data_IF_050501800630
#
_entry.id   IF_050501800630
#
_cell.length_a   1.000
_cell.length_b   1.000
_cell.length_c   1.000
_cell.angle_alpha   90.00
_cell.angle_beta   90.00
_cell.angle_gamma   90.00
#
_symmetry.space_group_name_H-M   'P 1'
#
loop_
_entity.id
_entity.type
_entity.pdbx_description
1 polymer ?
#
# COMPACT_ATOMS: atom_id res chain seq x y z
N UNK A 1 -13.28 26.86 4.77
CA UNK A 1 -14.73 26.10 4.47
C UNK A 1 -14.82 24.98 5.13
N UNK A 2 -15.77 24.48 5.47
CA UNK A 2 -15.84 23.37 5.95
C UNK A 2 -16.65 22.37 4.72
N UNK A 3 -15.24 20.80 4.99
CA UNK A 3 -15.18 19.65 4.01
C UNK A 3 -16.88 19.28 3.94
N UNK A 4 -17.16 18.94 2.22
CA UNK A 4 -18.49 18.57 2.06
C UNK A 4 -18.56 17.15 1.96
N UNK A 5 -18.71 16.53 3.40
CA UNK A 5 -18.61 14.81 3.65
C UNK A 5 -20.22 14.43 2.75
N UNK A 6 -20.64 14.81 1.70
CA UNK A 6 -21.66 13.89 0.97
C UNK A 6 -20.53 13.66 -0.48
N UNK A 7 -19.32 14.79 -0.77
CA UNK A 7 -18.56 14.16 -1.81
C UNK A 7 -17.92 12.83 -2.15
N UNK A 8 -18.23 12.10 -3.45
CA UNK A 8 -18.03 10.80 -3.44
C UNK A 8 -16.94 10.41 -3.44
N UNK A 9 -16.63 9.34 -2.63
CA UNK A 9 -15.12 8.41 -2.71
C UNK A 9 -14.35 8.94 -3.87
N UNK A 10 -14.82 8.33 -5.10
CA UNK A 10 -13.78 8.23 -6.10
C UNK A 10 -13.24 9.47 -6.43
N UNK A 11 -14.45 10.46 -6.25
CA UNK A 11 -13.58 11.62 -6.74
C UNK A 11 -12.29 12.31 -5.42
N UNK A 12 -12.67 11.87 -4.48
CA UNK A 12 -11.28 11.45 -3.22
C UNK A 12 -9.98 11.23 -3.60
N UNK A 13 -9.96 10.45 -4.32
CA UNK A 13 -8.96 9.78 -5.12
C UNK A 13 -8.77 8.85 -5.88
N UNK A 14 -8.91 10.34 -6.94
CA UNK A 14 -8.88 10.03 -8.74
C UNK A 14 -7.25 9.61 -9.43
N UNK A 15 -6.27 9.22 -8.24
CA UNK A 15 -5.26 8.71 -9.00
C UNK A 15 -4.93 7.13 -8.47
N UNK A 16 -6.00 6.70 -7.84
CA UNK A 16 -5.99 4.95 -7.38
C UNK A 16 -6.23 4.27 -8.74
N UNK A 17 -6.78 4.40 -9.92
CA UNK A 17 -7.04 3.59 -11.23
C UNK A 17 -6.20 3.34 -12.15
N UNK A 18 -5.37 4.40 -11.69
CA UNK A 18 -3.90 4.92 -12.83
C UNK A 18 -2.62 4.23 -11.97
N UNK A 19 -2.89 3.79 -11.04
CA UNK A 19 -1.68 3.05 -10.14
C UNK A 19 -0.88 1.97 -10.76
N UNK A 20 -2.24 0.55 -11.11
CA UNK A 20 -1.00 0.00 -11.58
C UNK A 20 -0.83 -0.04 -13.00
N UNK A 21 -1.34 0.88 -13.92
CA UNK A 21 -0.45 0.92 -15.36
C UNK A 21 0.91 1.76 -14.97
N UNK A 22 1.16 2.89 -13.92
CA UNK A 22 1.71 3.34 -13.77
C UNK A 22 3.13 2.44 -13.54
N UNK A 23 2.46 1.84 -12.62
CA UNK A 23 3.45 0.01 -12.08
C UNK A 23 4.24 -0.31 -13.42
N UNK A 24 3.70 -0.73 -14.28
CA UNK A 24 3.48 -1.68 -15.63
C UNK A 24 4.38 -0.88 -16.20
N UNK A 25 5.05 0.58 -16.66
CA UNK A 25 5.15 1.23 -17.29
C UNK A 25 6.84 1.53 -16.55
N UNK A 26 6.96 1.48 -15.38
CA UNK A 26 7.91 1.36 -14.56
C UNK A 26 8.76 0.62 -14.82
N UNK A 27 8.44 -0.67 -14.98
CA UNK A 27 8.83 -2.34 -14.78
C UNK A 27 9.12 -2.60 -16.33
N UNK A 28 8.67 -2.26 -17.26
CA UNK A 28 8.65 -2.62 -18.49
C UNK A 28 9.83 -2.24 -19.36
N UNK A 29 10.29 -3.43 -19.98
CA UNK A 29 11.58 -3.63 -20.92
C UNK A 29 12.65 -4.35 -19.60
N UNK A 30 12.36 -4.38 -18.51
CA UNK A 30 13.57 -4.38 -17.53
C UNK A 30 13.75 -6.20 -17.72
N UNK A 31 15.18 -6.13 -17.49
CA UNK A 31 15.13 -7.68 -17.48
C UNK A 31 15.54 -8.50 -16.25
N UNK A 32 15.11 -10.03 -15.96
CA UNK A 32 14.93 -10.48 -14.83
C UNK A 32 15.90 -9.90 -13.74
N UNK A 33 17.23 -10.06 -14.41
CA UNK A 33 18.31 -9.46 -13.03
C UNK A 33 18.22 -8.17 -12.70
N UNK A 34 17.40 -7.07 -13.71
CA UNK A 34 17.30 -6.16 -12.99
C UNK A 34 15.92 -5.75 -12.28
N UNK A 35 14.84 -7.02 -12.32
CA UNK A 35 13.75 -7.04 -11.47
C UNK A 35 13.67 -7.34 -10.01
N UNK A 36 14.77 -8.19 -10.34
CA UNK A 36 15.54 -8.93 -8.97
C UNK A 36 16.93 -8.31 -8.21
N UNK A 37 17.62 -7.56 -8.42
CA UNK A 37 18.34 -7.03 -7.73
C UNK A 37 17.64 -6.20 -6.74
N UNK A 38 18.25 -6.38 -5.18
CA UNK A 38 18.37 -5.69 -4.27
C UNK A 38 19.56 -5.00 -4.31
N UNK A 39 19.09 -4.44 -3.40
CA UNK A 39 20.25 -3.34 -3.16
C UNK A 39 20.53 -2.75 -1.20
N UNK A 40 20.88 -3.96 -0.64
CA UNK A 40 21.17 -3.19 0.66
C UNK A 40 21.70 -2.22 1.12
N UNK A 41 22.63 -2.52 0.93
CA UNK A 41 23.80 -1.18 1.16
C UNK A 41 23.13 0.28 1.10
N UNK A 42 21.79 0.34 0.45
CA UNK A 42 21.02 1.46 0.31
C UNK A 42 19.52 1.57 1.47
N UNK A 43 19.50 2.59 2.48
CA UNK A 43 18.46 2.23 3.17
C UNK A 43 16.72 1.93 2.36
N UNK A 44 16.67 2.61 1.29
CA UNK A 44 15.21 2.41 0.58
C UNK A 44 15.37 0.44 0.10
N UNK A 45 17.15 0.19 -0.72
CA UNK A 45 16.97 -0.82 -1.38
C UNK A 45 17.18 -2.20 -0.96
N UNK A 46 16.12 -2.56 0.43
CA UNK A 46 16.06 -3.95 1.24
C UNK A 46 15.29 -4.73 0.15
N UNK A 47 14.22 -4.23 -0.77
CA UNK A 47 13.45 -4.55 -1.73
C UNK A 47 14.35 -4.66 -3.06
N UNK A 48 13.95 -6.04 -3.95
CA UNK A 48 14.22 -5.86 -5.16
C UNK A 48 12.81 -4.90 -5.86
N UNK A 49 12.70 -4.47 -7.16
CA UNK A 49 12.09 -4.17 -8.10
C UNK A 49 10.94 -4.93 -8.53
N UNK A 50 10.77 -6.09 -8.69
CA UNK A 50 9.74 -7.29 -8.44
C UNK A 50 8.97 -7.78 -7.19
N UNK A 51 9.72 -7.31 -5.91
CA UNK A 51 9.29 -7.37 -4.62
C UNK A 51 8.61 -6.21 -4.08
N UNK A 52 8.73 -4.68 -4.81
CA UNK A 52 7.88 -3.83 -4.71
C UNK A 52 6.51 -4.14 -5.26
N UNK A 53 6.43 -4.29 -6.02
CA UNK A 53 5.17 -4.54 -7.10
C UNK A 53 4.42 -5.89 -6.52
N UNK A 54 4.81 -6.89 -5.64
CA UNK A 54 4.33 -7.88 -5.19
C UNK A 54 4.05 -7.55 -4.11
N UNK A 55 4.59 -6.50 -3.17
CA UNK A 55 4.47 -5.75 -1.50
C UNK A 55 3.10 -4.66 -2.49
N UNK A 56 3.06 -4.12 -3.13
CA UNK A 56 1.69 -3.16 -3.76
C UNK A 56 0.26 -4.12 -4.35
N UNK A 57 0.49 -5.20 -4.65
CA UNK A 57 -0.15 -6.06 -4.75
C UNK A 57 -0.97 -6.74 -3.65
N UNK A 58 -0.11 -6.94 -2.61
CA UNK A 58 -0.48 -7.99 -1.48
C UNK A 58 -1.01 -6.87 -0.34
N UNK A 59 -0.49 -5.39 -0.11
CA UNK A 59 -1.03 -4.35 0.04
C UNK A 59 -2.47 -4.00 0.23
N UNK A 60 -3.33 -3.94 -1.05
CA UNK A 60 -4.14 -3.87 -1.35
C UNK A 60 -5.10 -4.78 -1.20
N UNK A 61 -5.13 -6.45 -0.96
CA UNK A 61 -5.54 -7.03 -0.75
C UNK A 61 -5.70 -7.42 0.93
N UNK A 62 -4.44 -6.64 1.86
CA UNK A 62 -4.35 -6.86 3.19
C UNK A 62 -5.22 -5.90 3.41
N UNK A 63 -5.88 -4.84 3.06
CA UNK A 63 -6.17 -3.51 3.91
C UNK A 63 -7.62 -4.46 3.35
N UNK A 64 -8.07 -4.32 2.08
CA UNK A 64 -9.25 -4.47 1.96
C UNK A 64 -10.13 -5.92 1.92
N UNK A 65 -9.06 -6.30 2.13
CA UNK A 65 -10.26 -7.98 1.76
C UNK A 65 -9.36 -8.90 3.26
N UNK A 66 -8.41 -8.20 3.76
CA UNK A 66 -8.24 -8.80 5.21
C UNK A 66 -8.77 -8.24 6.32
N UNK A 67 -7.87 -6.78 6.65
CA UNK A 67 -8.58 -5.74 7.35
C UNK A 67 -9.65 -5.36 7.35
N UNK A 68 -9.84 -4.77 6.48
CA UNK A 68 -11.75 -4.29 6.09
C UNK A 68 -12.94 -5.11 5.79
N UNK A 69 -12.49 -6.32 5.42
CA UNK A 69 -13.14 -7.27 4.77
C UNK A 69 -14.26 -7.57 5.46
N UNK A 70 -14.23 -7.82 6.94
CA UNK A 70 -15.44 -7.99 7.65
C UNK A 70 -16.29 -7.33 8.03
N UNK A 71 -15.72 -5.81 7.80
CA UNK A 71 -16.85 -4.53 8.30
C UNK A 71 -17.06 -3.96 6.89
N UNK A 72 -16.55 -4.33 5.60
CA UNK A 72 -17.04 -3.76 4.51
C UNK A 72 -18.30 -4.82 3.64
N UNK A 73 -17.80 -5.96 3.86
CA UNK A 73 -18.64 -7.65 3.32
C UNK A 73 -19.40 -8.53 3.98
N UNK A 74 -18.78 -8.67 5.00
CA UNK A 74 -18.87 -9.42 6.47
C UNK A 74 -18.53 -11.20 5.46
N UNK A 75 -19.73 -11.77 5.62
CA UNK A 75 -19.35 -12.78 5.16
C UNK A 75 -19.29 -13.48 4.10
N UNK A 76 -19.28 -12.40 2.83
CA UNK A 76 -19.31 -12.44 1.63
C UNK A 76 -18.34 -11.26 0.96
N UNK A 77 -17.33 -11.82 1.10
CA UNK A 77 -15.91 -11.02 0.43
C UNK A 77 -16.08 -11.39 -1.53
N UNK A 78 -15.80 -10.28 -1.81
CA UNK A 78 -15.84 -10.08 -3.65
C UNK A 78 -14.99 -10.82 -4.32
N UNK A 79 -13.85 -11.23 -3.60
CA UNK A 79 -12.40 -12.19 -4.26
C UNK A 79 -12.29 -12.84 -3.09
N UNK A 80 -11.48 -13.94 -3.48
CA UNK A 80 -10.86 -14.97 -2.53
C UNK A 80 -10.20 -14.66 -1.41
N UNK A 81 -10.31 -14.70 0.19
CA UNK A 81 -9.88 -14.41 0.99
C UNK A 81 -8.34 -14.63 1.49
N UNK A 82 -7.93 -15.73 0.68
CA UNK A 82 -6.51 -16.27 0.58
C UNK A 82 -5.42 -15.03 -0.79
N UNK A 83 -6.17 -14.38 -1.22
CA UNK A 83 -5.19 -13.59 -1.70
C UNK A 83 -4.61 -12.48 -1.09
N UNK A 84 -5.13 -12.16 0.54
CA UNK A 84 -4.06 -11.82 1.44
C UNK A 84 -3.15 -12.55 1.95
N UNK A 85 -2.91 -13.87 1.78
CA UNK A 85 -1.81 -14.65 2.29
C UNK A 85 -0.75 -14.85 1.78
N UNK A 86 0.40 -14.66 2.24
CA UNK A 86 1.48 -14.14 1.95
C UNK A 86 2.35 -15.91 1.76
N UNK A 87 2.16 -16.86 2.24
CA UNK A 87 2.91 -17.94 2.31
C UNK A 87 3.93 -17.82 2.96
N UNK A 88 4.00 -17.13 3.92
CA UNK A 88 5.03 -16.85 4.47
C UNK A 88 6.17 -15.73 4.41
N UNK A 89 5.80 -15.58 2.81
CA UNK A 89 6.59 -14.04 2.97
C UNK A 89 6.67 -13.06 3.49
N UNK A 90 7.45 -12.40 3.46
CA UNK A 90 7.10 -10.58 4.62
C UNK A 90 6.66 -9.78 3.64
N UNK A 91 5.16 -9.22 3.89
CA UNK A 91 4.73 -8.26 3.44
C UNK A 91 4.19 -8.50 1.97
N UNK A 92 4.57 -9.87 1.19
CA UNK A 92 4.20 -10.11 -0.39
C UNK A 92 3.31 -10.95 -0.76
N UNK A 93 2.92 -10.62 -1.76
CA UNK A 93 2.01 -12.11 -2.41
C UNK A 93 2.85 -13.46 -1.94
N UNK A 94 1.99 -14.84 -1.51
CA UNK A 94 2.43 -15.91 -1.68
C UNK A 94 3.43 -16.52 -2.88
N UNK A 95 4.91 -16.14 -3.03
CA UNK A 95 5.44 -16.47 -4.41
C UNK A 95 5.41 -18.11 -4.78
N UNK A 96 4.97 -18.78 -4.01
CA UNK A 96 4.05 -20.55 -5.23
C UNK A 96 2.65 -19.91 -6.06
N UNK A 97 2.03 -18.82 -5.92
CA UNK A 97 1.14 -18.18 -6.51
C UNK A 97 1.60 -17.55 -7.68
N UNK A 98 2.11 -16.14 -7.10
CA UNK A 98 2.35 -15.22 -7.60
C UNK A 98 4.13 -14.86 -8.15
N UNK A 99 4.36 -15.92 -9.21
CA UNK A 99 5.89 -16.49 -9.73
C UNK A 99 6.33 -15.38 -11.02
N UNK A 100 5.59 -14.56 -11.20
CA UNK A 100 5.92 -13.86 -12.20
C UNK A 100 5.66 -12.36 -12.41
N UNK A 101 5.97 -11.41 -12.99
CA UNK A 101 6.05 -10.37 -13.15
C UNK A 101 4.68 -10.07 -13.44
N UNK A 102 3.85 -10.60 -14.90
CA UNK A 102 2.92 -10.92 -15.11
C UNK A 102 1.60 -10.97 -14.46
N UNK A 103 1.54 -11.69 -13.54
CA UNK A 103 0.80 -12.30 -12.62
C UNK A 103 0.93 -11.65 -10.91
N UNK A 104 1.90 -10.56 -11.04
CA UNK A 104 1.82 -9.37 -10.06
C UNK A 104 1.38 -8.45 -9.95
N UNK A 105 1.47 -8.17 -11.40
CA UNK A 105 0.61 -6.76 -12.04
C UNK A 105 -0.64 -6.73 -12.35
N UNK A 106 -0.97 -7.99 -12.40
CA UNK A 106 -2.50 -8.63 -12.98
C UNK A 106 -2.99 -8.43 -11.06
N UNK A 107 -2.52 -9.13 -10.40
CA UNK A 107 -2.53 -8.67 -8.84
C UNK A 107 -2.90 -7.62 -8.51
N UNK A 108 -1.70 -6.82 -8.60
CA UNK A 108 -1.87 -5.39 -8.08
C UNK A 108 -3.04 -4.49 -9.36
N UNK A 109 -3.58 -4.56 -10.02
CA UNK A 109 -4.96 -4.20 -10.93
C UNK A 109 -5.90 -4.84 -10.24
N UNK A 110 -6.48 -5.98 -9.91
CA UNK A 110 -7.53 -6.34 -9.42
C UNK A 110 -7.42 -5.85 -7.78
N UNK A 111 -6.28 -5.86 -6.87
CA UNK A 111 -6.98 -4.97 -6.12
C UNK A 111 -6.68 -3.98 -5.97
N UNK A 112 -6.11 -3.12 -6.85
CA UNK A 112 -6.70 -1.59 -7.23
C UNK A 112 -8.18 -1.19 -7.47
N UNK A 113 -8.26 -2.26 -8.29
CA UNK A 113 -9.93 -2.38 -8.75
C UNK A 113 -11.66 -2.75 -8.04
N UNK A 114 -10.96 -3.46 -7.03
CA UNK A 114 -11.23 -3.61 -5.18
C UNK A 114 -11.13 -2.77 -4.71
N UNK A 115 -10.03 -1.94 -4.32
CA UNK A 115 -10.38 -0.58 -3.83
C UNK A 115 -11.21 0.49 -4.19
N UNK A 116 -11.14 0.65 -5.49
CA UNK A 116 -12.19 1.63 -6.78
C UNK A 116 -13.43 1.05 -6.66
N UNK A 117 -13.88 -0.01 -6.53
CA UNK A 117 -14.82 -0.18 -6.29
C UNK A 117 -15.82 -0.35 -5.13
N UNK A 118 -15.12 -0.48 -4.09
CA UNK A 118 -15.47 0.26 -2.55
C UNK A 118 -15.90 1.51 -2.36
N UNK A 119 -14.71 2.82 -3.08
CA UNK A 119 -14.58 4.10 -3.40
C UNK A 119 -16.12 4.04 -3.86
N UNK A 120 -16.58 3.61 -5.20
CA UNK A 120 -18.07 3.77 -5.64
C UNK A 120 -19.30 3.40 -4.55
N UNK A 121 -19.46 3.00 -3.52
CA UNK A 121 -20.59 3.04 -2.77
C UNK A 121 -20.21 3.91 -1.64
N UNK A 122 -19.28 4.72 -1.46
CA UNK A 122 -18.77 5.68 -0.39
C UNK A 122 -18.71 7.07 -0.38
N UNK A 123 -18.89 7.47 0.41
CA UNK A 123 -18.62 9.36 0.53
C UNK A 123 -17.79 9.98 1.34
N UNK A 124 -17.34 10.73 1.34
CA UNK A 124 -16.63 11.49 2.16
C UNK A 124 -16.79 11.18 4.26
N UNK A 125 -18.00 11.30 4.35
CA UNK A 125 -18.45 10.95 5.53
C UNK A 125 -18.68 9.79 6.37
N UNK A 126 -18.86 8.92 5.01
CA UNK A 126 -18.99 7.32 5.29
C UNK A 126 -17.57 6.38 5.32
N UNK A 127 -17.12 7.02 4.87
CA UNK A 127 -14.93 6.77 4.84
C UNK A 127 -14.33 6.96 6.35
N UNK A 128 -15.50 8.42 6.94
CA UNK A 128 -14.77 8.83 8.12
C UNK A 128 -15.44 8.07 9.19
N UNK A 129 -16.45 7.88 9.07
CA UNK A 129 -17.59 6.82 10.03
C UNK A 129 -17.27 5.68 10.03
N UNK A 130 -16.62 4.61 9.28
CA UNK A 130 -15.95 3.38 9.17
C UNK A 130 -14.71 3.82 10.42
N UNK A 131 -14.64 2.82 11.06
CA UNK A 131 -12.87 2.53 11.73
C UNK A 131 -13.03 1.22 11.79
N UNK A 132 -11.56 0.51 11.62
CA UNK A 132 -11.13 -0.66 11.56
C UNK A 132 -10.21 -0.27 12.97
N UNK A 133 -10.04 -1.26 13.92
CA UNK A 133 -8.90 -1.27 14.69
C UNK A 133 -8.11 -2.72 14.98
N UNK A 134 -6.83 -2.01 15.11
CA UNK A 134 -5.91 -3.12 15.21
C UNK A 134 -5.17 -3.40 16.24
N UNK A 135 -4.97 -4.49 17.16
CA UNK A 135 -3.50 -4.82 18.33
C UNK A 135 -2.74 -4.80 17.42
N UNK A 136 -1.41 -3.36 17.80
CA UNK A 136 0.20 -4.27 17.84
C UNK A 136 0.26 -4.60 18.92
N UNK A 137 0.86 -5.91 18.49
CA UNK A 137 1.44 -6.84 19.63
C UNK A 137 2.52 -6.34 19.90
N UNK A 138 3.00 -5.90 20.79
CA UNK A 138 4.22 -4.78 21.41
C UNK A 138 5.73 -5.14 20.91
N UNK A 139 5.69 -6.64 20.41
CA UNK A 139 7.53 -7.17 20.36
C UNK A 139 7.42 -8.16 18.88
N UNK A 140 6.71 -8.34 17.89
CA UNK A 140 6.67 -9.32 17.28
C UNK A 140 7.58 -8.37 15.75
N UNK A 141 8.62 -8.57 15.44
CA UNK A 141 9.38 -7.98 14.23
C UNK A 141 8.23 -8.88 13.15
N UNK A 142 8.37 -7.97 11.98
CA UNK A 142 8.40 -8.84 10.99
C UNK A 142 9.61 -9.41 10.22
N UNK A 143 9.39 -10.43 9.70
CA UNK A 143 10.56 -11.20 8.73
C UNK A 143 12.02 -10.26 8.38
N UNK A 144 11.59 -9.12 8.29
CA UNK A 144 12.59 -8.04 7.68
C UNK A 144 13.26 -7.00 8.59
N UNK A 145 12.99 -7.68 10.08
CA UNK A 145 13.60 -7.15 11.49
C UNK A 145 12.70 -5.97 11.90
N UNK A 146 11.71 -5.42 10.88
CA UNK A 146 11.26 -4.03 10.90
C UNK A 146 10.26 -4.32 12.64
N UNK A 147 9.55 -3.11 12.75
CA UNK A 147 8.94 -3.21 13.66
C UNK A 147 7.75 -2.34 13.41
N UNK A 148 6.28 -3.50 13.88
CA UNK A 148 5.07 -2.61 13.34
C UNK A 148 4.56 -1.85 14.14
N UNK A 149 5.48 -1.51 15.21
CA UNK A 149 5.39 -0.49 16.29
C UNK A 149 6.11 0.74 15.58
N UNK A 150 7.55 0.69 15.16
CA UNK A 150 8.11 1.86 14.88
C UNK A 150 7.36 2.36 13.16
N UNK A 151 7.03 1.38 12.83
CA UNK A 151 6.35 1.58 11.57
C UNK A 151 5.38 2.66 11.58
N UNK A 152 4.18 2.57 12.65
CA UNK A 152 3.19 2.79 12.73
C UNK A 152 3.80 4.63 13.35
N UNK A 153 4.50 4.55 14.35
CA UNK A 153 5.01 6.06 15.23
C UNK A 153 5.91 6.62 13.75
N UNK A 154 6.65 5.63 12.92
CA UNK A 154 7.63 6.93 12.19
C UNK A 154 6.97 7.06 10.69
N UNK A 155 5.92 6.43 10.39
CA UNK A 155 5.31 5.89 9.26
C UNK A 155 4.25 6.74 9.25
N UNK A 156 2.78 5.87 10.04
CA UNK A 156 1.60 5.98 9.44
C UNK A 156 0.86 7.40 10.33
N UNK A 157 1.63 7.59 11.66
CA UNK A 157 1.03 8.78 12.42
C UNK A 157 1.74 10.34 12.04
N UNK A 158 2.93 9.68 11.48
CA UNK A 158 3.87 10.89 10.62
C UNK A 158 3.27 11.23 9.27
N UNK A 159 2.62 10.55 8.65
CA UNK A 159 2.32 10.86 7.22
C UNK A 159 0.76 11.10 7.10
N UNK A 160 0.22 10.77 7.77
CA UNK A 160 -1.62 10.75 8.16
C UNK A 160 -2.16 11.61 8.94
N UNK A 161 -2.05 12.86 9.10
CA UNK A 161 -2.59 14.35 10.22
C UNK A 161 -4.29 13.67 10.67
N UNK A 162 -4.77 12.93 10.31
CA UNK A 162 -6.07 12.09 10.90
C UNK A 162 -6.30 11.37 9.95
N UNK A 163 -7.27 10.35 10.84
CA UNK A 163 -7.65 9.52 10.41
C UNK A 163 -6.79 7.72 11.07
N UNK A 164 -6.03 8.13 11.61
CA UNK A 164 -5.32 7.39 12.59
C UNK A 164 -4.60 7.25 14.19
N UNK A 165 -5.17 6.84 14.92
CA UNK A 165 -4.99 7.48 16.44
C UNK A 165 -4.71 5.42 17.07
N UNK A 166 -3.78 6.49 18.09
CA UNK A 166 -3.95 5.41 19.32
C UNK A 166 -4.87 5.59 20.26
N UNK A 167 -5.51 4.44 20.96
CA UNK A 167 -6.67 4.43 21.69
C UNK A 167 -5.66 4.97 23.22
N UNK A 168 -6.82 6.07 24.23
CA UNK A 168 -6.10 7.01 24.96
C UNK A 168 -6.33 6.00 26.20
N UNK A 169 -6.87 4.74 26.08
CA UNK A 169 -6.91 3.45 27.77
C UNK A 169 -6.12 2.61 27.02
N UNK A 170 -5.84 2.34 26.02
CA UNK A 170 -4.82 1.26 25.49
C UNK A 170 -4.11 1.66 24.34
N UNK A 171 -2.08 1.72 24.64
CA UNK A 171 -1.55 2.17 23.79
C UNK A 171 -1.38 0.74 22.55
N UNK A 172 -1.50 -0.11 22.78
CA UNK A 172 -1.68 -1.12 21.64
C UNK A 172 -2.68 -1.02 20.76
N UNK A 173 -3.91 -0.65 20.95
CA UNK A 173 -4.71 -0.43 19.80
C UNK A 173 -4.87 0.83 19.75
N UNK A 174 -5.00 0.73 18.00
CA UNK A 174 -4.53 1.21 17.17
C UNK A 174 -5.87 1.73 15.95
N UNK A 175 -6.26 2.88 15.85
CA UNK A 175 -7.55 2.95 15.03
C UNK A 175 -7.27 3.49 13.77
N UNK A 176 -8.10 3.44 12.64
CA UNK A 176 -7.86 3.54 11.82
C UNK A 176 -9.32 3.71 10.96
N UNK A 177 -9.62 5.07 10.31
CA UNK A 177 -10.85 5.01 9.57
C UNK A 177 -10.35 5.06 7.89
N UNK A 178 -12.07 4.27 7.48
CA UNK A 178 -11.42 4.26 5.97
C UNK A 178 -10.66 4.90 4.96
N UNK A 179 -11.09 5.88 5.42
CA UNK A 179 -10.04 7.50 4.41
C UNK A 179 -8.55 7.65 4.89
N UNK A 180 -8.72 7.31 5.73
CA UNK A 180 -7.27 7.22 6.09
C UNK A 180 -6.53 6.30 5.55
N UNK A 181 -7.26 4.81 5.04
CA UNK A 181 -6.66 3.68 4.72
C UNK A 181 -6.59 3.64 2.68
N UNK A 182 -7.31 4.60 2.48
CA UNK A 182 -7.31 4.83 1.26
C UNK A 182 -6.07 5.85 0.97
N UNK A 183 -5.87 6.48 1.48
CA UNK A 183 -5.03 8.01 1.50
C UNK A 183 -3.52 6.94 1.67
N UNK A 184 -3.37 5.94 2.78
CA UNK A 184 -2.29 5.31 2.74
C UNK A 184 -1.80 4.81 1.70
N UNK A 185 -2.73 3.50 0.97
CA UNK A 185 -2.48 2.48 0.07
C UNK A 185 -1.75 3.51 -1.05
N UNK A 186 -3.05 4.92 -1.36
CA UNK A 186 -2.17 5.79 -2.50
C UNK A 186 -0.96 6.59 -2.34
N UNK A 187 -0.40 6.93 -0.92
CA UNK A 187 1.06 6.94 -0.99
C UNK A 187 1.98 5.88 -1.01
N UNK A 188 1.84 5.07 -0.54
CA UNK A 188 2.21 4.14 -0.52
C UNK A 188 2.72 3.01 -1.92
N UNK A 189 1.79 3.51 -2.63
CA UNK A 189 1.57 3.05 -4.18
C UNK A 189 2.65 3.85 -3.97
N UNK A 190 2.92 5.36 -4.67
CA UNK A 190 4.02 6.45 -5.15
C UNK A 190 5.30 6.23 -4.33
N UNK A 191 5.71 6.02 -3.48
CA UNK A 191 6.56 5.70 -2.19
C UNK A 191 7.08 4.95 -2.79
N UNK A 192 6.23 3.29 -3.17
CA UNK A 192 6.93 2.29 -3.81
C UNK A 192 7.65 2.29 -5.03
N UNK A 193 6.63 3.25 -6.15
CA UNK A 193 6.61 3.66 -6.97
C UNK A 193 8.52 4.39 -7.20
N UNK A 194 8.49 5.68 -6.37
CA UNK A 194 9.45 5.63 -6.15
C UNK A 194 10.79 5.06 -5.92
N UNK A 195 10.85 4.42 -4.81
CA UNK A 195 11.94 3.18 -4.85
C UNK A 195 12.34 2.74 -5.97
N UNK A 196 11.04 1.91 -7.39
CA UNK A 196 11.28 1.56 -8.55
C UNK A 196 12.52 2.39 -9.14
N UNK A 197 12.00 3.75 -9.22
CA UNK A 197 12.70 4.90 -9.90
C UNK A 197 14.15 4.88 -9.39
N UNK A 198 14.66 4.95 -8.17
CA UNK A 198 15.51 4.76 -7.54
C UNK A 198 16.32 3.88 -8.09
N UNK A 199 15.87 2.35 -8.18
CA UNK A 199 16.50 1.45 -8.31
C UNK A 199 16.87 1.01 -10.02
N UNK A 200 16.33 1.88 -10.56
CA UNK A 200 16.50 2.40 -12.33
C UNK A 200 17.38 3.55 -12.10
N UNK A 201 17.76 4.35 -11.59
CA UNK A 201 18.46 5.76 -11.46
C UNK A 201 19.67 4.79 -10.84
N UNK A 202 19.88 4.18 -10.53
CA UNK A 202 21.41 3.20 -9.93
C UNK A 202 21.91 2.63 -11.36
N UNK A 203 21.08 2.26 -12.05
CA UNK A 203 21.58 1.35 -13.67
C UNK A 203 21.48 2.52 -14.82
N UNK A 204 21.57 3.78 -14.91
CA UNK A 204 21.76 5.09 -15.51
C UNK A 204 20.16 4.80 -16.52
N UNK A 205 19.21 4.17 -16.08
CA UNK A 205 17.64 4.16 -16.42
C UNK A 205 16.57 5.30 -15.97
N UNK A 206 16.08 5.43 -16.98
CA UNK A 206 15.04 7.22 -16.78
C UNK A 206 14.18 6.44 -15.87
N UNK A 207 12.91 7.55 -15.54
CA UNK A 207 11.83 6.98 -14.83
C UNK A 207 10.81 7.36 -16.46
N UNK A 208 10.12 6.50 -16.01
CA UNK A 208 8.60 6.22 -16.89
C UNK A 208 7.66 6.61 -16.74
N UNK A 209 7.62 6.98 -15.60
CA UNK A 209 5.82 7.92 -15.09
C UNK A 209 6.90 9.11 -14.41
N UNK A 210 6.00 10.17 -14.59
CA UNK A 210 6.17 11.15 -13.35
C UNK A 210 5.36 11.06 -11.96
N UNK A 211 6.37 11.43 -11.21
CA UNK A 211 5.19 11.20 -9.31
C UNK A 211 5.35 12.94 -8.79
N UNK A 212 3.92 13.31 -8.38
CA UNK A 212 3.91 14.53 -8.13
C UNK A 212 4.27 14.14 -6.76
N UNK A 213 5.45 15.12 -6.40
CA UNK A 213 6.07 15.46 -4.87
C UNK A 213 5.22 15.47 -3.77
N UNK A 214 3.80 16.37 -3.86
CA UNK A 214 2.68 16.07 -3.01
C UNK A 214 1.92 15.10 -3.22
N UNK A 215 1.88 14.21 -3.91
CA UNK A 215 0.89 13.33 -3.41
C UNK A 215 1.78 12.15 -2.70
N UNK A 216 1.10 12.02 -1.66
CA UNK A 216 1.41 11.01 -0.23
C UNK A 216 2.73 10.93 -0.14
N UNK A 217 2.60 12.73 0.74
CA UNK A 217 3.77 12.69 1.42
C UNK A 217 5.21 12.19 1.24
N UNK A 218 5.36 11.71 -0.20
CA UNK A 218 6.80 11.54 -0.44
C UNK A 218 8.05 11.94 0.17
N UNK A 219 7.57 13.27 0.63
CA UNK A 219 8.83 14.24 1.17
C UNK A 219 9.07 13.55 2.74
N UNK A 220 8.54 13.02 3.21
CA UNK A 220 8.69 11.75 4.64
C UNK A 220 9.52 10.74 4.24
N UNK A 221 9.87 10.38 3.37
CA UNK A 221 10.37 9.64 3.17
C UNK A 221 12.36 9.50 2.52
N UNK A 222 13.51 9.26 2.78
CA UNK A 222 14.60 9.05 2.27
C UNK A 222 14.76 8.53 0.96
N UNK A 223 15.38 8.89 0.06
CA UNK A 223 15.72 8.47 -1.24
C UNK A 223 17.56 8.33 -1.33
N UNK A 224 17.93 9.11 0.05
CA UNK A 224 19.58 9.41 -0.23
C UNK A 224 20.14 8.11 0.02
#
# INVERSE_FOLDING_TARGET
>A
MAEDLSTPGRELFPGLPSLPGMYAREVEGLSEAQLDRARPEKSWGQWSIRQQVSHMAFVNYRWFLGNWGPILFGDKPPRDITLADTGGADRMMDPRRFRDLPGLLDALRDGCGLAWEILGGETLGSLREKVYSRRFASNQPWPSGDSPRAWLENTMLKVHLRGVWIDAKDPDLVHYDLECTFRHVLWEGHAHLRTIQAHKQEEGLPAAVPLDPKVGYLRALRWE
#
